data_IF_706758404079
#
_entry.id   IF_706758404079
#
_cell.length_a   1.000
_cell.length_b   1.000
_cell.length_c   1.000
_cell.angle_alpha   90.00
_cell.angle_beta   90.00
_cell.angle_gamma   90.00
#
_symmetry.space_group_name_H-M   'P 1'
#
loop_
_entity.id
_entity.type
_entity.pdbx_description
1 polymer ?
#
# COMPACT_ATOMS: atom_id res chain seq x y z
N UNK A 1 -27.31 17.30 8.07
CA UNK A 1 -27.30 16.83 6.48
C UNK A 1 -28.04 15.55 6.37
N UNK A 2 -29.09 15.55 5.76
CA UNK A 2 -29.67 13.92 5.40
C UNK A 2 -29.79 14.05 4.32
N UNK A 3 -29.34 12.95 3.67
CA UNK A 3 -29.47 12.61 1.90
C UNK A 3 -29.89 11.49 1.92
N UNK A 4 -30.60 11.63 0.48
CA UNK A 4 -31.56 10.10 0.02
C UNK A 4 -30.97 9.93 -1.06
N UNK A 5 -30.73 8.18 -1.20
CA UNK A 5 -30.43 7.62 -2.33
C UNK A 5 -30.40 5.97 -2.35
N UNK A 6 -30.62 5.20 -3.39
CA UNK A 6 -30.90 4.20 -3.75
C UNK A 6 -29.34 3.17 -3.10
N UNK A 7 -28.04 3.58 -2.95
CA UNK A 7 -27.32 2.96 -2.32
C UNK A 7 -26.34 3.79 -1.56
N UNK A 8 -25.93 2.85 -0.55
CA UNK A 8 -24.50 3.31 0.25
C UNK A 8 -23.29 2.97 -0.15
N UNK A 9 -22.45 3.56 -0.70
CA UNK A 9 -21.09 3.17 -0.97
C UNK A 9 -19.78 3.77 0.33
N UNK A 10 -19.26 3.09 1.20
CA UNK A 10 -18.30 3.22 1.76
C UNK A 10 -17.43 3.07 1.32
N UNK A 11 -16.89 4.08 1.08
CA UNK A 11 -15.07 4.54 0.57
C UNK A 11 -14.66 5.67 1.55
N UNK A 12 -14.92 5.35 2.95
CA UNK A 12 -14.19 6.59 3.56
C UNK A 12 -12.90 5.88 4.19
N UNK A 13 -12.10 4.87 3.80
CA UNK A 13 -10.52 4.67 3.98
C UNK A 13 -10.66 3.28 5.42
N UNK A 14 -9.53 2.94 5.31
CA UNK A 14 -8.86 2.55 6.18
C UNK A 14 -9.59 2.19 7.82
N UNK A 15 -9.91 3.47 8.53
CA UNK A 15 -10.98 3.73 9.81
C UNK A 15 -12.67 4.60 9.81
N UNK A 16 -12.93 2.96 8.54
CA UNK A 16 -14.49 3.44 8.21
C UNK A 16 -15.54 3.35 8.79
N UNK A 17 -16.33 4.75 9.10
CA UNK A 17 -17.34 4.63 9.47
C UNK A 17 -18.57 3.70 9.54
N UNK A 18 -18.64 3.72 8.05
CA UNK A 18 -19.28 2.98 7.63
C UNK A 18 -18.92 1.24 7.74
N UNK A 19 -18.03 0.90 7.63
CA UNK A 19 -17.54 -0.45 8.00
C UNK A 19 -18.12 -0.49 9.37
N UNK A 20 -17.14 0.08 10.42
CA UNK A 20 -17.09 -0.29 11.63
C UNK A 20 -18.51 -0.01 12.13
N UNK A 21 -19.76 0.56 11.42
CA UNK A 21 -21.26 0.38 11.52
C UNK A 21 -22.00 -1.05 10.82
N UNK A 22 -21.51 -1.56 10.21
CA UNK A 22 -21.95 -2.85 9.28
C UNK A 22 -21.25 -3.59 10.12
N UNK A 23 -20.05 -3.95 10.00
CA UNK A 23 -19.62 -5.06 10.69
C UNK A 23 -19.01 -5.45 11.78
N UNK A 24 -18.78 -4.30 12.81
CA UNK A 24 -18.40 -4.34 14.25
C UNK A 24 -16.64 -4.94 14.29
N UNK A 25 -16.11 -4.98 13.04
CA UNK A 25 -14.81 -6.09 13.19
C UNK A 25 -13.57 -5.27 13.58
N UNK A 26 -13.72 -3.83 14.56
CA UNK A 26 -12.78 -3.66 15.63
C UNK A 26 -11.65 -2.91 14.70
N UNK A 27 -10.89 -2.72 15.42
CA UNK A 27 -9.63 -1.74 14.97
C UNK A 27 -8.85 -2.12 14.06
N UNK A 28 -8.41 -0.91 12.70
CA UNK A 28 -7.26 -1.70 11.85
C UNK A 28 -5.80 -2.26 12.69
N UNK A 29 -5.19 -3.61 12.44
CA UNK A 29 -4.43 -3.84 12.96
C UNK A 29 -2.92 -3.25 12.48
N UNK A 30 -2.05 -2.69 13.15
CA UNK A 30 -0.46 -2.40 12.71
C UNK A 30 0.13 -3.56 12.57
N UNK A 31 1.15 -2.81 11.58
CA UNK A 31 1.74 -4.03 10.78
C UNK A 31 3.49 -4.21 11.56
N UNK A 32 3.66 -3.27 12.37
CA UNK A 32 4.86 -3.38 12.50
C UNK A 32 6.01 -2.24 12.34
N UNK A 33 6.01 -1.68 11.66
CA UNK A 33 6.64 -0.27 10.69
C UNK A 33 5.94 0.99 10.73
N UNK A 34 6.82 1.60 9.93
CA UNK A 34 6.32 3.13 9.93
C UNK A 34 6.89 3.05 8.57
N UNK A 35 6.24 4.21 7.98
CA UNK A 35 7.36 5.00 6.84
C UNK A 35 7.09 6.03 6.33
N UNK A 36 8.23 6.57 6.15
CA UNK A 36 8.54 8.06 5.50
C UNK A 36 8.51 8.54 3.80
N UNK A 37 7.71 9.26 4.04
CA UNK A 37 7.44 9.38 1.94
C UNK A 37 7.59 11.04 1.42
N UNK A 38 7.84 10.75 0.33
CA UNK A 38 7.90 12.61 -0.14
C UNK A 38 7.96 11.90 -1.62
N UNK A 39 7.82 13.64 -2.36
CA UNK A 39 7.66 13.85 -3.58
C UNK A 39 8.76 14.75 -3.76
N UNK A 40 9.89 15.09 -4.70
CA UNK A 40 11.22 15.77 -5.00
C UNK A 40 11.17 16.10 -5.79
N UNK A 41 11.62 17.20 -6.82
CA UNK A 41 12.25 17.50 -7.83
C UNK A 41 13.60 17.47 -7.40
N UNK A 42 14.43 16.71 -7.68
CA UNK A 42 15.84 17.41 -7.42
C UNK A 42 16.74 17.79 -8.63
N UNK A 43 17.23 18.57 -8.66
CA UNK A 43 18.27 19.84 -9.15
C UNK A 43 18.56 18.87 -10.92
N UNK A 44 19.23 17.47 -10.49
CA UNK A 44 19.47 16.63 -11.60
C UNK A 44 19.02 15.55 -11.90
N UNK A 45 19.24 15.01 -12.44
CA UNK A 45 18.80 13.34 -12.84
C UNK A 45 19.99 12.45 -11.86
N UNK A 46 19.52 12.16 -10.77
CA UNK A 46 19.86 10.80 -9.88
C UNK A 46 19.60 9.55 -10.50
N UNK A 47 19.09 8.67 -11.06
CA UNK A 47 18.78 7.71 -11.82
C UNK A 47 17.95 7.66 -13.26
N UNK A 48 18.27 6.94 -14.10
CA UNK A 48 17.65 6.60 -15.33
C UNK A 48 15.95 6.85 -15.57
N UNK A 49 15.79 8.04 -16.23
CA UNK A 49 14.23 8.12 -16.46
C UNK A 49 13.18 6.95 -16.75
N UNK A 50 12.19 6.86 -15.93
CA UNK A 50 11.42 5.25 -15.66
C UNK A 50 11.80 4.47 -15.08
N UNK A 51 13.09 4.25 -14.59
CA UNK A 51 13.33 3.63 -13.71
C UNK A 51 12.68 3.41 -12.21
N UNK A 52 12.52 2.52 -11.70
CA UNK A 52 12.31 2.89 -9.98
C UNK A 52 13.27 1.38 -9.21
N UNK A 53 13.49 1.91 -8.36
CA UNK A 53 14.24 1.01 -7.39
C UNK A 53 14.22 0.63 -6.27
N UNK A 54 14.59 -0.37 -5.28
CA UNK A 54 14.09 -0.72 -4.01
C UNK A 54 15.52 -1.43 -3.34
N UNK A 55 15.25 -0.84 -2.22
CA UNK A 55 16.43 -1.54 -1.50
C UNK A 55 16.05 -2.13 -0.16
N UNK A 56 16.39 -3.21 -0.11
CA UNK A 56 16.08 -3.68 1.48
C UNK A 56 17.42 -4.19 2.56
N UNK A 57 17.25 -3.47 3.85
CA UNK A 57 18.23 -3.79 4.72
C UNK A 57 17.41 -4.65 5.84
N UNK A 58 18.00 -4.28 7.24
CA UNK A 58 17.47 -5.05 8.12
C UNK A 58 16.66 -3.87 8.62
N UNK A 59 15.34 -4.47 8.75
CA UNK A 59 14.12 -3.97 9.60
C UNK A 59 13.54 -2.62 8.61
N UNK A 60 14.30 -2.14 7.53
CA UNK A 60 14.25 -1.51 6.50
C UNK A 60 14.21 -1.71 5.13
N UNK A 61 13.44 -0.93 4.64
CA UNK A 61 13.21 -0.45 3.13
C UNK A 61 13.10 0.45 3.29
N UNK A 62 13.83 0.78 1.35
CA UNK A 62 13.93 1.96 0.80
C UNK A 62 13.28 1.90 -0.55
N UNK A 63 12.41 2.83 -1.25
CA UNK A 63 12.05 2.75 -2.83
C UNK A 63 12.00 4.06 -3.01
N UNK A 64 12.33 4.24 -4.66
CA UNK A 64 12.53 5.10 -5.37
C UNK A 64 11.80 4.98 -6.46
N UNK A 65 11.08 5.98 -7.43
CA UNK A 65 10.65 6.16 -8.57
C UNK A 65 10.09 7.43 -9.66
N UNK A 66 10.43 7.26 -10.66
CA UNK A 66 10.13 8.25 -11.35
C UNK A 66 8.45 8.64 -11.52
N UNK A 67 7.64 9.93 -11.08
CA UNK A 67 6.44 10.14 -11.06
C UNK A 67 6.03 11.39 -12.17
N UNK A 68 6.57 11.42 -12.86
CA UNK A 68 7.04 12.42 -14.24
C UNK A 68 7.18 13.70 -13.82
N UNK A 69 7.47 14.63 -15.11
CA UNK A 69 7.50 16.34 -14.65
C UNK A 69 8.81 16.51 -13.98
N UNK A 70 10.33 15.39 -14.07
CA UNK A 70 11.02 15.63 -13.39
C UNK A 70 11.28 15.27 -12.04
N UNK A 71 9.70 14.70 -11.16
CA UNK A 71 9.74 14.47 -10.15
C UNK A 71 10.00 12.77 -9.73
N UNK A 72 10.43 12.80 -8.55
CA UNK A 72 11.03 11.22 -7.88
C UNK A 72 9.88 11.28 -6.74
N UNK A 73 9.33 10.11 -6.28
CA UNK A 73 8.47 9.74 -5.04
C UNK A 73 9.76 8.85 -4.49
N UNK A 74 10.06 9.34 -2.86
CA UNK A 74 10.62 7.84 -2.84
C UNK A 74 9.93 7.44 -1.28
N UNK A 75 10.10 6.42 -0.73
CA UNK A 75 9.58 6.12 0.88
C UNK A 75 10.69 5.31 1.58
N UNK A 76 10.73 5.53 2.53
CA UNK A 76 11.44 4.51 3.94
C UNK A 76 10.59 3.80 4.92
N UNK A 77 10.53 2.67 4.55
CA UNK A 77 10.17 1.67 5.93
C UNK A 77 10.94 1.19 6.88
N UNK A 78 10.48 1.43 7.81
CA UNK A 78 11.56 0.79 9.00
C UNK A 78 10.18 0.19 10.09
N UNK A 79 11.13 -0.79 10.68
CA UNK A 79 10.69 -1.42 12.21
C UNK A 79 10.66 -0.36 13.25
N UNK A 80 9.23 -0.11 13.69
CA UNK A 80 9.16 0.61 14.83
C UNK A 80 7.72 0.42 15.64
N UNK A 81 7.45 0.85 16.73
CA UNK A 81 6.53 0.72 17.54
C UNK A 81 5.26 1.53 17.04
N UNK A 82 4.15 1.67 17.14
CA UNK A 82 2.66 1.91 17.36
C UNK A 82 3.09 3.51 17.48
N UNK A 83 2.39 4.26 17.30
CA UNK A 83 2.04 5.67 17.58
C UNK A 83 3.25 6.39 18.14
N UNK A 84 4.53 6.31 17.21
CA UNK A 84 5.69 6.64 17.72
C UNK A 84 5.11 8.42 16.84
N UNK A 85 5.92 9.03 17.44
CA UNK A 85 5.87 10.91 16.66
C UNK A 85 7.42 10.78 16.35
N UNK A 86 7.79 11.49 15.11
CA UNK A 86 8.97 12.28 15.02
C UNK A 86 9.54 13.58 15.85
N UNK A 87 10.83 13.85 15.75
CA UNK A 87 10.54 15.29 17.22
C UNK A 87 10.96 16.27 15.11
N UNK A 88 10.02 17.38 16.20
CA UNK A 88 9.43 18.40 15.00
C UNK A 88 11.11 19.16 14.49
N UNK A 89 11.46 19.20 12.99
CA UNK A 89 12.28 19.44 12.57
C UNK A 89 13.53 18.61 12.55
N UNK A 90 13.56 17.68 12.83
CA UNK A 90 14.81 16.75 13.13
C UNK A 90 14.57 15.39 12.08
N UNK A 91 12.96 14.90 11.63
CA UNK A 91 12.88 13.76 10.45
C UNK A 91 14.05 13.62 9.72
N UNK A 92 14.26 14.98 8.96
CA UNK A 92 15.06 14.63 7.66
C UNK A 92 16.65 14.15 8.31
N UNK A 93 16.95 14.87 9.25
CA UNK A 93 18.67 14.56 10.00
C UNK A 93 18.37 12.64 10.42
N UNK A 94 17.35 12.47 11.22
CA UNK A 94 16.80 11.12 11.60
C UNK A 94 16.93 10.13 10.39
N UNK A 95 16.07 10.55 9.57
CA UNK A 95 16.31 9.70 7.90
C UNK A 95 17.77 9.85 7.56
N UNK A 96 18.32 10.47 7.39
CA UNK A 96 19.85 10.66 6.99
C UNK A 96 20.90 10.21 7.71
N UNK A 97 20.44 10.24 8.99
CA UNK A 97 21.29 9.23 10.14
C UNK A 97 21.30 7.30 9.75
N UNK A 98 19.65 7.05 9.51
CA UNK A 98 19.32 6.01 9.29
C UNK A 98 19.83 5.25 8.22
N UNK A 99 19.76 5.98 7.57
CA UNK A 99 20.27 5.74 5.54
C UNK A 99 21.57 6.11 4.99
N UNK A 100 22.70 6.41 6.43
CA UNK A 100 23.88 6.96 6.44
C UNK A 100 25.18 5.83 5.53
N UNK A 101 24.64 4.72 5.77
CA UNK A 101 25.29 3.72 5.16
C UNK A 101 25.18 3.19 3.35
N UNK A 102 24.06 3.99 2.91
CA UNK A 102 23.39 3.62 1.35
C UNK A 102 23.93 4.39 0.25
N UNK A 103 22.94 3.50 -0.80
CA UNK A 103 23.57 3.48 -2.26
C UNK A 103 23.36 5.63 -2.68
N UNK A 104 24.07 6.49 -2.84
CA UNK A 104 23.62 7.21 -3.46
C UNK A 104 22.76 8.25 -3.82
N UNK A 105 21.82 7.75 -4.93
CA UNK A 105 20.69 8.51 -5.42
C UNK A 105 19.82 8.80 -3.67
N UNK A 106 20.04 7.71 -2.72
CA UNK A 106 19.05 7.50 -1.44
C UNK A 106 19.21 8.88 -0.79
N UNK A 107 20.00 9.15 -0.26
CA UNK A 107 20.91 10.10 0.29
C UNK A 107 20.30 11.30 -0.42
N UNK A 108 20.65 11.39 -1.52
CA UNK A 108 20.56 13.11 -2.14
C UNK A 108 19.09 13.29 -2.32
N UNK A 109 18.43 12.63 -2.85
CA UNK A 109 16.63 12.48 -2.28
C UNK A 109 16.31 12.83 -1.28
N UNK A 110 16.38 12.79 0.21
CA UNK A 110 16.27 12.99 1.41
C UNK A 110 16.60 14.11 1.42
N UNK A 111 18.16 14.67 1.21
CA UNK A 111 18.83 15.79 1.08
C UNK A 111 17.87 17.02 0.32
N UNK A 112 17.53 16.35 -0.55
CA UNK A 112 16.73 17.48 -1.63
C UNK A 112 15.55 17.73 -0.99
N UNK A 113 14.91 16.88 -0.69
CA UNK A 113 13.45 16.88 0.06
C UNK A 113 13.23 18.07 0.95
N UNK A 114 12.27 19.02 1.00
CA UNK A 114 12.22 19.65 2.26
C UNK A 114 11.51 18.84 3.23
N UNK A 115 11.60 19.31 4.86
CA UNK A 115 11.23 18.54 6.03
C UNK A 115 9.45 18.59 5.78
N UNK A 116 9.13 19.66 5.90
CA UNK A 116 7.68 19.63 5.74
C UNK A 116 6.89 18.98 4.68
N UNK A 117 7.96 18.38 3.51
CA UNK A 117 7.23 17.71 2.48
C UNK A 117 7.49 15.71 2.90
N UNK A 118 7.77 15.73 4.18
CA UNK A 118 8.01 14.72 4.29
C UNK A 118 6.74 14.14 5.31
N UNK A 119 6.01 13.16 4.45
CA UNK A 119 5.08 12.43 5.49
C UNK A 119 5.33 11.36 5.93
N UNK A 120 5.02 11.30 7.44
CA UNK A 120 5.33 9.97 8.25
C UNK A 120 3.95 8.99 8.59
N UNK A 121 3.75 8.35 8.42
CA UNK A 121 2.28 6.96 8.72
C UNK A 121 2.85 5.81 8.84
N UNK A 122 2.20 5.62 10.10
CA UNK A 122 2.46 4.43 10.27
C UNK A 122 1.14 3.21 9.79
N UNK A 123 1.85 1.84 9.65
CA UNK A 123 1.29 1.13 8.45
C UNK A 123 0.07 0.69 9.43
N UNK A 124 -0.83 0.48 8.80
CA UNK A 124 -2.00 -0.90 9.26
C UNK A 124 -2.49 -1.29 7.90
N UNK A 125 -3.16 -2.39 8.33
CA UNK A 125 -4.39 -3.16 7.47
C UNK A 125 -5.07 -3.59 8.42
N UNK A 126 -6.04 -4.63 7.95
CA UNK A 126 -7.36 -5.56 7.89
C UNK A 126 -7.22 -7.22 7.80
N UNK A 127 -7.91 -7.56 8.21
CA UNK A 127 -8.17 -9.14 7.90
C UNK A 127 -8.99 -9.23 6.75
N UNK A 128 -8.75 -9.23 5.71
CA UNK A 128 -9.42 -9.65 4.71
C UNK A 128 -10.94 -10.11 5.12
N UNK A 129 -11.77 -9.51 4.30
CA UNK A 129 -13.56 -9.61 4.34
C UNK A 129 -13.81 -11.25 3.48
N UNK A 130 -14.48 -12.23 4.06
CA UNK A 130 -14.79 -12.46 3.24
C UNK A 130 -15.81 -12.24 2.25
N UNK A 131 -16.99 -13.19 1.46
CA UNK A 131 -17.93 -12.98 0.53
C UNK A 131 -18.60 -11.68 0.82
N UNK A 132 -18.84 -11.01 1.77
CA UNK A 132 -19.82 -10.46 1.99
C UNK A 132 -19.33 -8.93 3.06
N UNK A 133 -19.42 -7.86 2.35
CA UNK A 133 -19.02 -6.76 2.29
C UNK A 133 -19.40 -5.78 3.26
N UNK A 134 -20.88 -6.08 2.73
CA UNK A 134 -22.38 -5.11 3.28
C UNK A 134 -23.57 -5.66 3.51
N UNK A 135 -24.70 -4.77 3.80
CA UNK A 135 -25.93 -5.66 3.94
C UNK A 135 -27.07 -4.34 3.51
N UNK A 136 -28.09 -5.39 2.49
CA UNK A 136 -29.02 -4.48 1.59
C UNK A 136 -28.44 -3.54 0.53
N UNK A 137 -28.59 -2.88 0.54
CA UNK A 137 -28.48 -1.53 -0.42
C UNK A 137 -27.02 -0.78 -0.07
N UNK A 138 -26.43 -1.32 1.10
CA UNK A 138 -25.05 -0.94 1.47
C UNK A 138 -23.58 -1.75 1.28
N UNK A 139 -22.49 -1.20 0.62
CA UNK A 139 -21.16 -2.05 0.43
C UNK A 139 -20.32 -0.98 0.55
N UNK A 140 -19.39 -2.01 1.15
CA UNK A 140 -17.90 -1.27 0.97
C UNK A 140 -16.42 -1.38 -0.31
N UNK A 141 -16.04 -0.08 -0.40
CA UNK A 141 -15.03 0.10 -1.32
C UNK A 141 -13.93 0.62 -0.80
N UNK A 142 -12.39 -0.20 -1.80
CA UNK A 142 -11.19 0.42 -1.68
C UNK A 142 -10.93 -0.16 -0.41
N UNK A 143 -10.05 1.07 0.41
CA UNK A 143 -9.57 0.71 2.00
C UNK A 143 -10.19 0.80 3.26
N UNK A 144 -11.86 0.83 2.59
CA UNK A 144 -13.16 0.73 3.59
C UNK A 144 -12.89 -0.98 3.73
N UNK A 145 -13.04 -1.34 2.61
CA UNK A 145 -13.33 -2.94 2.31
C UNK A 145 -11.99 -3.64 2.43
N UNK A 146 -11.01 -3.28 1.82
CA UNK A 146 -9.53 -4.25 2.03
C UNK A 146 -8.07 -3.23 2.15
N UNK A 147 -8.01 -3.04 2.92
CA UNK A 147 -7.00 -2.07 2.94
C UNK A 147 -5.56 -3.26 3.75
N UNK A 148 -4.49 -2.81 2.91
CA UNK A 148 -3.57 -3.27 2.74
C UNK A 148 -2.51 -2.61 2.73
N UNK A 149 -1.16 -3.29 3.41
CA UNK A 149 0.34 -2.79 3.33
C UNK A 149 0.71 -2.18 2.21
N UNK A 150 1.29 -1.24 1.68
CA UNK A 150 2.10 -0.58 0.49
C UNK A 150 2.86 -1.24 -0.27
N UNK A 151 3.27 -3.04 0.23
CA UNK A 151 4.16 -3.87 -0.26
C UNK A 151 4.11 -4.18 -1.59
N UNK A 152 3.01 -4.18 -1.92
CA UNK A 152 3.24 -4.42 -3.41
C UNK A 152 2.58 -3.15 -4.42
N UNK A 153 2.16 -2.32 -3.92
CA UNK A 153 1.78 -0.97 -4.17
C UNK A 153 0.34 -1.02 -4.94
N UNK A 154 -0.48 -1.63 -4.10
CA UNK A 154 -1.98 -2.23 -5.41
C UNK A 154 -2.99 -1.57 -4.27
N UNK A 155 -3.19 -0.76 -3.22
CA UNK A 155 -4.38 -0.30 -2.52
C UNK A 155 -5.40 0.72 -3.68
N UNK A 156 -4.51 1.37 -4.18
CA UNK A 156 -4.88 2.34 -4.84
C UNK A 156 -5.38 1.70 -6.55
N UNK A 157 -4.79 0.79 -7.09
CA UNK A 157 -5.54 -0.17 -8.37
C UNK A 157 -6.25 -0.67 -7.56
N UNK A 158 -6.87 -1.52 -7.00
CA UNK A 158 -7.65 -2.27 -6.10
C UNK A 158 -8.82 -1.79 -6.08
N UNK A 159 -8.66 -0.20 -5.27
CA UNK A 159 -10.14 0.79 -5.43
C UNK A 159 -10.51 1.15 -6.96
N UNK A 160 -9.52 1.31 -7.57
CA UNK A 160 -9.77 1.93 -9.21
C UNK A 160 -10.62 0.47 -9.95
N UNK A 161 -10.56 -0.44 -9.55
CA UNK A 161 -10.70 -1.74 -10.05
C UNK A 161 -12.19 -2.28 -9.63
N UNK A 162 -12.11 -1.93 -8.31
CA UNK A 162 -13.79 -1.79 -7.10
C UNK A 162 -14.64 -0.78 -8.28
N UNK A 163 -14.51 0.34 -8.50
CA UNK A 163 -15.05 1.29 -8.80
C UNK A 163 -15.75 0.45 -10.34
N UNK A 164 -14.35 0.27 -11.33
CA UNK A 164 -15.08 -0.55 -12.65
C UNK A 164 -16.19 -1.23 -12.54
N UNK A 165 -15.86 -2.17 -11.75
CA UNK A 165 -16.45 -3.78 -11.56
C UNK A 165 -18.32 -3.37 -10.68
N UNK A 166 -18.21 -2.08 -9.71
CA UNK A 166 -19.25 -1.91 -9.16
C UNK A 166 -20.19 -1.20 -10.46
N UNK A 167 -19.55 -0.54 -11.30
CA UNK A 167 -20.42 0.06 -12.52
C UNK A 167 -21.15 -0.49 -13.07
N UNK A 168 -20.17 -1.86 -13.20
CA UNK A 168 -20.11 -3.08 -14.48
C UNK A 168 -21.47 -3.62 -13.49
N UNK A 169 -21.43 -4.02 -12.34
CA UNK A 169 -22.20 -5.15 -12.04
C UNK A 169 -24.03 -4.09 -11.73
N UNK A 170 -23.96 -2.52 -11.54
CA UNK A 170 -25.21 -1.66 -11.06
C UNK A 170 -25.85 -1.71 -12.88
N UNK A 171 -24.62 -1.76 -13.57
CA UNK A 171 -25.77 -2.13 -14.79
C UNK A 171 -26.08 -3.16 -15.57
N UNK A 172 -25.31 -4.45 -15.43
CA UNK A 172 -26.26 -5.77 -15.21
C UNK A 172 -27.46 -5.98 -14.43
N UNK A 173 -27.51 -5.70 -13.33
CA UNK A 173 -28.64 -6.09 -12.90
C UNK A 173 -29.53 -5.10 -12.62
N UNK A 174 -30.70 -5.51 -12.19
CA UNK A 174 -32.29 -4.46 -12.83
C UNK A 174 -31.82 -4.10 -10.78
N UNK A 175 -32.00 -4.60 -9.99
CA UNK A 175 -31.99 -4.53 -8.52
C UNK A 175 -30.33 -4.41 -7.80
N UNK A 176 -30.69 -2.96 -7.34
CA UNK A 176 -29.15 -2.35 -6.71
C UNK A 176 -29.08 -3.18 -5.42
N UNK A 177 -29.33 -4.09 -4.63
CA UNK A 177 -29.09 -4.80 -3.77
C UNK A 177 -28.15 -6.29 -4.28
N UNK A 178 -28.77 -6.68 -5.53
CA UNK A 178 -28.44 -8.03 -6.17
C UNK A 178 -26.77 -7.24 -6.76
N UNK A 179 -26.47 -6.37 -7.58
CA UNK A 179 -25.47 -5.33 -7.89
C UNK A 179 -24.54 -5.18 -6.73
N UNK A 180 -24.93 -4.96 -5.74
CA UNK A 180 -23.97 -4.99 -4.82
C UNK A 180 -23.24 -6.32 -4.40
N UNK A 181 -24.28 -7.44 -4.29
CA UNK A 181 -24.00 -8.76 -3.76
C UNK A 181 -23.03 -8.99 -4.60
N UNK A 182 -23.24 -9.06 -6.35
CA UNK A 182 -22.58 -9.30 -7.53
C UNK A 182 -20.68 -8.85 -7.18
N UNK A 183 -20.71 -7.47 -6.92
CA UNK A 183 -19.34 -6.23 -7.18
C UNK A 183 -18.96 -7.27 -6.10
N UNK A 184 -19.25 -7.29 -4.57
CA UNK A 184 -18.52 -8.56 -3.31
C UNK A 184 -18.00 -9.79 -3.98
N UNK A 185 -19.27 -10.20 -4.55
CA UNK A 185 -18.23 -11.89 -5.20
C UNK A 185 -17.40 -11.49 -5.60
N UNK A 186 -17.29 -10.67 -6.99
CA UNK A 186 -16.09 -10.19 -7.93
C UNK A 186 -14.95 -10.00 -7.52
N UNK A 187 -15.29 -9.08 -6.28
CA UNK A 187 -13.95 -8.36 -5.64
C UNK A 187 -13.10 -9.21 -4.86
N UNK A 188 -13.73 -10.12 -3.91
CA UNK A 188 -12.96 -10.76 -2.33
C UNK A 188 -12.38 -11.61 -2.55
N UNK A 189 -12.57 -12.28 -3.80
CA UNK A 189 -11.09 -13.19 -3.57
C UNK A 189 -9.73 -12.70 -4.20
N UNK A 190 -10.17 -11.94 -4.92
CA UNK A 190 -8.78 -11.29 -5.83
C UNK A 190 -8.56 -10.25 -4.46
N UNK A 191 -9.03 -9.29 -3.75
CA UNK A 191 -8.07 -8.79 -2.74
C UNK A 191 -7.92 -9.38 -1.63
N UNK A 192 -8.48 -10.57 -1.16
CA UNK A 192 -7.85 -11.10 -0.46
C UNK A 192 -6.92 -11.40 -0.26
N UNK A 193 -6.57 -12.41 -1.68
CA UNK A 193 -5.13 -12.63 -2.36
C UNK A 193 -4.13 -11.79 -2.15
N UNK A 194 -4.33 -10.37 -2.51
CA UNK A 194 -3.42 -9.05 -2.67
C UNK A 194 -3.18 -8.70 -1.01
N UNK A 195 -4.19 -8.84 -0.38
CA UNK A 195 -3.81 -8.36 0.98
C UNK A 195 -2.85 -9.42 1.49
N UNK A 196 -3.02 -10.96 1.40
CA UNK A 196 -2.01 -11.93 1.97
C UNK A 196 -0.80 -12.20 1.35
N UNK A 197 -0.97 -11.52 0.16
CA UNK A 197 0.51 -11.54 -0.92
C UNK A 197 1.35 -10.56 0.15
N UNK A 198 0.74 -9.02 -0.55
CA UNK A 198 1.25 -7.99 0.22
C UNK A 198 2.04 -7.87 1.51
N UNK A 199 0.86 -8.73 2.72
CA UNK A 199 1.64 -8.94 4.20
C UNK A 199 3.12 -10.23 3.90
N UNK A 200 2.63 -11.03 3.00
CA UNK A 200 3.87 -11.87 2.82
C UNK A 200 5.00 -11.39 2.43
N UNK A 201 4.90 -10.19 1.70
CA UNK A 201 6.18 -8.81 0.69
C UNK A 201 6.64 -8.60 2.34
N UNK A 202 5.61 -7.44 3.10
CA UNK A 202 5.92 -7.15 4.00
C UNK A 202 6.80 -7.68 5.29
N UNK A 203 6.68 -8.74 5.44
CA UNK A 203 7.42 -9.87 6.71
C UNK A 203 8.41 -10.15 6.01
N UNK A 204 8.99 -10.12 4.67
CA UNK A 204 10.13 -10.78 3.77
C UNK A 204 10.71 -9.34 4.36
N UNK A 205 10.04 -8.43 3.04
CA UNK A 205 11.34 -6.96 3.47
C UNK A 205 11.54 -6.69 4.71
N UNK A 206 10.78 -6.73 5.72
CA UNK A 206 11.31 -6.34 7.14
C UNK A 206 11.74 -7.32 7.94
N UNK A 207 12.52 -8.08 7.56
CA UNK A 207 13.57 -9.11 8.33
C UNK A 207 14.37 -8.17 8.87
N UNK A 208 14.45 -8.35 9.81
CA UNK A 208 15.73 -7.46 10.93
C UNK A 208 17.01 -8.27 11.66
N UNK A 209 16.94 -9.72 11.75
CA UNK A 209 18.05 -10.47 12.18
C UNK A 209 18.67 -10.97 11.11
N UNK A 210 19.95 -11.02 11.40
CA UNK A 210 20.99 -10.97 10.38
C UNK A 210 20.97 -12.03 9.52
N UNK A 211 20.89 -13.25 10.19
CA UNK A 211 20.91 -14.91 9.52
C UNK A 211 19.73 -14.77 8.55
N UNK A 212 18.33 -14.40 9.09
CA UNK A 212 17.18 -14.03 7.72
C UNK A 212 17.49 -13.15 6.72
N UNK A 213 18.09 -12.05 7.35
CA UNK A 213 18.68 -11.07 5.74
C UNK A 213 19.58 -11.74 5.13
N UNK A 214 20.69 -12.47 5.71
CA UNK A 214 21.43 -13.26 4.49
C UNK A 214 21.16 -14.10 3.72
N UNK A 215 19.90 -15.12 4.66
CA UNK A 215 18.99 -16.33 3.86
C UNK A 215 17.78 -15.42 2.90
N UNK A 216 17.39 -14.47 3.37
CA UNK A 216 16.33 -13.66 2.17
C UNK A 216 17.53 -13.29 0.97
N UNK A 217 18.40 -12.42 1.40
CA UNK A 217 19.06 -11.94 0.25
C UNK A 217 19.90 -12.86 -0.54
N UNK A 218 20.05 -13.77 -0.42
CA UNK A 218 20.85 -15.25 -1.25
C UNK A 218 19.96 -15.83 -1.67
N UNK A 219 18.52 -16.04 -1.31
CA UNK A 219 17.52 -16.76 -2.28
C UNK A 219 16.71 -15.28 -3.19
N UNK A 220 17.07 -14.49 -2.72
CA UNK A 220 16.87 -13.60 -4.23
C UNK A 220 17.66 -13.05 -5.15
N UNK A 221 18.97 -13.40 -4.45
CA UNK A 221 19.83 -13.77 -6.03
C UNK A 221 20.15 -14.76 -6.91
N UNK A 222 19.60 -15.50 -6.08
CA UNK A 222 19.35 -17.03 -7.09
C UNK A 222 18.01 -17.44 -7.89
N UNK A 223 17.13 -16.70 -7.63
CA UNK A 223 15.99 -16.14 -8.42
C UNK A 223 15.94 -15.13 -9.87
N UNK A 224 15.68 -16.05 -10.93
CA UNK A 224 16.21 -15.14 -12.45
C UNK A 224 15.11 -14.27 -12.19
N UNK A 225 15.08 -13.60 -13.38
CA UNK A 225 14.51 -12.08 -13.20
C UNK A 225 13.33 -12.54 -14.06
N UNK A 226 13.22 -13.61 -14.43
CA UNK A 226 11.95 -13.90 -15.39
C UNK A 226 10.59 -14.30 -14.18
N UNK A 227 11.85 -15.75 -13.55
CA UNK A 227 10.63 -16.00 -12.29
C UNK A 227 9.89 -14.85 -11.45
N UNK A 228 10.94 -13.24 -10.90
CA UNK A 228 10.45 -12.42 -10.26
C UNK A 228 9.76 -11.70 -11.39
N UNK A 229 9.11 -11.61 -12.45
CA UNK A 229 7.82 -11.37 -13.55
C UNK A 229 6.83 -11.90 -13.28
N UNK A 230 7.39 -13.23 -13.57
CA UNK A 230 5.80 -14.59 -13.38
C UNK A 230 5.10 -14.00 -11.97
N UNK A 231 5.62 -13.74 -11.05
CA UNK A 231 4.77 -13.40 -9.75
C UNK A 231 3.94 -12.27 -9.83
N UNK A 232 4.17 -11.21 -10.34
CA UNK A 232 3.64 -9.72 -10.54
C UNK A 232 2.81 -9.61 -11.53
N UNK A 233 2.84 -10.67 -12.97
CA UNK A 233 1.76 -10.61 -13.76
C UNK A 233 0.29 -11.15 -13.08
N UNK A 234 0.31 -11.89 -12.16
CA UNK A 234 -1.59 -12.08 -11.99
C UNK A 234 -1.91 -10.80 -11.31
N UNK A 235 -0.88 -9.91 -10.83
CA UNK A 235 -1.23 -8.55 -10.01
C UNK A 235 -1.65 -7.42 -10.48
N UNK A 236 -0.78 -7.21 -11.44
CA UNK A 236 -0.53 -6.11 -12.81
C UNK A 236 -1.27 -6.60 -14.28
N UNK A 237 -1.53 -7.57 -14.57
CA UNK A 237 -1.78 -8.07 -15.80
C UNK A 237 -3.42 -8.26 -15.71
N UNK A 238 -4.33 -7.84 -14.46
CA UNK A 238 -5.90 -8.21 -14.73
C UNK A 238 -6.64 -7.41 -15.29
N UNK A 239 -7.23 -8.07 -16.07
CA UNK A 239 -8.09 -7.27 -17.04
C UNK A 239 -9.92 -7.30 -16.22
N UNK A 240 -10.26 -6.05 -16.20
CA UNK A 240 -11.83 -5.93 -15.60
C UNK A 240 -12.97 -6.45 -16.50
#
# INVERSE_FOLDING_TARGET
WEERGDALIGADGLRSAVRARLLRDGEPRYAGYTAWRAVVTPGRELFPAGAAFQYWGRGTRYICAHVGEGRVYWAVSKNARDGGKDVPGATKDALLGLLGGWHGPIRQLVEATEESAILRTDIYDREPLGERWGAGSVTLLGDAAHPMTPDLGQGACQAIEDAVVLAGCLREEGDVEDALRLYEARRSDRTAQIIRQSRRIGRIVQLEKPLLCYLRDTALKAIPSRVQLLQIEPVVGYEV
#
